data_IF_849526468393
#
_entry.id   IF_849526468393
#
_cell.length_a   1.000
_cell.length_b   1.000
_cell.length_c   1.000
_cell.angle_alpha   90.00
_cell.angle_beta   90.00
_cell.angle_gamma   90.00
#
_symmetry.space_group_name_H-M   'P 1'
#
loop_
_entity.id
_entity.type
_entity.pdbx_description
1 polymer ?
#
# COMPACT_ATOMS: atom_id res chain seq x y z
N UNK A 1 -50.18 -25.84 -5.96
CA UNK A 1 -49.18 -26.42 -6.20
C UNK A 1 -48.16 -25.33 -6.52
N UNK A 2 -46.78 -25.31 -5.68
CA UNK A 2 -45.44 -24.35 -5.47
C UNK A 2 -44.92 -24.78 -6.74
N UNK A 3 -45.25 -24.17 -7.59
CA UNK A 3 -44.03 -23.93 -9.02
C UNK A 3 -42.73 -23.65 -9.14
N UNK A 4 -42.15 -24.92 -8.44
CA UNK A 4 -40.22 -24.28 -8.23
C UNK A 4 -39.94 -24.08 -9.63
N UNK A 5 -39.48 -22.96 -9.84
CA UNK A 5 -38.37 -22.30 -10.71
C UNK A 5 -36.88 -22.01 -9.96
N UNK A 6 -36.48 -23.00 -10.20
CA UNK A 6 -35.22 -22.85 -9.73
C UNK A 6 -34.39 -22.81 -11.30
N UNK A 7 -33.73 -21.27 -10.73
CA UNK A 7 -33.12 -20.55 -12.05
C UNK A 7 -32.00 -21.58 -12.93
N UNK A 8 -31.67 -22.00 -13.58
CA UNK A 8 -30.67 -22.69 -14.33
C UNK A 8 -29.27 -21.86 -14.50
N UNK A 9 -28.71 -22.07 -13.67
CA UNK A 9 -26.98 -21.81 -13.92
C UNK A 9 -26.76 -21.37 -14.90
N UNK A 10 -26.89 -20.27 -16.32
CA UNK A 10 -26.27 -20.55 -17.53
C UNK A 10 -24.57 -20.34 -16.49
N UNK A 11 -24.22 -21.33 -17.51
CA UNK A 11 -22.58 -21.89 -17.62
C UNK A 11 -22.17 -21.24 -18.15
N UNK A 12 -21.59 -20.14 -18.47
CA UNK A 12 -20.73 -19.43 -19.15
C UNK A 12 -19.73 -20.30 -19.97
N UNK A 13 -19.34 -19.83 -20.48
CA UNK A 13 -18.82 -20.44 -21.84
C UNK A 13 -17.36 -20.62 -21.21
N UNK A 14 -16.34 -21.76 -21.04
CA UNK A 14 -14.65 -21.47 -20.48
C UNK A 14 -14.19 -21.52 -21.86
N UNK A 15 -12.95 -19.78 -21.69
CA UNK A 15 -12.45 -19.41 -22.99
C UNK A 15 -10.93 -19.32 -22.10
N UNK A 16 -9.81 -19.63 -23.24
CA UNK A 16 -8.54 -19.34 -22.64
C UNK A 16 -8.01 -17.89 -22.24
N UNK A 17 -7.47 -17.50 -21.56
CA UNK A 17 -7.59 -16.37 -20.69
C UNK A 17 -6.09 -15.42 -22.27
N UNK A 18 -6.79 -14.88 -22.63
CA UNK A 18 -5.87 -14.12 -23.73
C UNK A 18 -4.56 -13.49 -22.93
N UNK A 19 -3.91 -12.58 -23.85
CA UNK A 19 -2.84 -12.27 -23.40
C UNK A 19 -1.37 -13.20 -23.50
N UNK A 20 -0.33 -12.23 -23.43
CA UNK A 20 0.73 -13.13 -23.37
C UNK A 20 2.21 -11.85 -22.45
N UNK A 21 2.87 -12.84 -22.54
CA UNK A 21 3.80 -11.81 -21.43
C UNK A 21 5.20 -11.79 -22.38
N UNK A 22 5.47 -12.01 -23.03
CA UNK A 22 6.22 -11.77 -24.23
C UNK A 22 7.47 -12.38 -23.82
N UNK A 23 8.71 -12.00 -24.46
CA UNK A 23 9.95 -12.87 -24.43
C UNK A 23 10.12 -12.53 -22.79
N UNK A 24 11.12 -13.60 -22.64
CA UNK A 24 11.25 -13.69 -20.81
C UNK A 24 12.13 -12.42 -20.84
N UNK A 25 12.41 -11.46 -19.49
CA UNK A 25 12.72 -10.18 -19.34
C UNK A 25 11.99 -9.80 -20.58
N UNK A 26 12.56 -9.12 -22.00
CA UNK A 26 12.13 -8.21 -22.45
C UNK A 26 10.84 -7.76 -22.66
N UNK A 27 9.82 -8.76 -22.24
CA UNK A 27 8.31 -8.34 -22.30
C UNK A 27 7.77 -7.90 -21.14
N UNK A 28 8.63 -7.88 -19.83
CA UNK A 28 8.43 -7.41 -18.81
C UNK A 28 8.41 -6.13 -18.65
N UNK A 29 9.87 -5.96 -19.47
CA UNK A 29 10.64 -4.51 -19.21
C UNK A 29 10.15 -3.18 -20.54
N UNK A 30 9.06 -4.28 -21.80
CA UNK A 30 8.54 -3.08 -22.63
C UNK A 30 6.96 -3.08 -21.69
N UNK A 31 6.39 -3.99 -21.15
CA UNK A 31 4.97 -4.22 -20.31
C UNK A 31 5.23 -2.64 -19.43
N UNK A 32 6.44 -2.44 -18.43
CA UNK A 32 6.63 -1.71 -17.82
C UNK A 32 6.87 -0.40 -17.93
N UNK A 33 7.50 -0.39 -18.96
CA UNK A 33 7.87 1.10 -19.95
C UNK A 33 6.47 1.54 -20.44
N UNK A 34 5.67 0.37 -20.78
CA UNK A 34 4.65 1.07 -21.36
C UNK A 34 3.39 1.48 -20.30
N UNK A 35 3.59 0.91 -18.90
CA UNK A 35 2.44 1.10 -17.74
C UNK A 35 3.00 2.69 -17.15
N UNK A 36 4.36 2.74 -17.20
CA UNK A 36 4.92 4.41 -16.24
C UNK A 36 5.02 5.51 -17.82
N UNK A 37 5.38 5.49 -18.29
CA UNK A 37 5.93 6.02 -19.76
C UNK A 37 5.46 6.26 -21.25
N UNK A 38 5.08 5.03 -21.67
CA UNK A 38 4.64 5.06 -23.18
C UNK A 38 3.07 5.32 -23.44
N UNK A 39 2.29 5.31 -22.32
CA UNK A 39 0.60 4.83 -22.42
C UNK A 39 0.11 5.49 -21.08
N UNK A 40 0.75 4.89 -20.08
CA UNK A 40 0.07 5.45 -18.63
C UNK A 40 -0.17 4.35 -18.12
N UNK A 41 -1.21 4.17 -16.67
CA UNK A 41 -1.65 3.25 -15.78
C UNK A 41 -2.85 3.02 -16.62
N UNK A 42 -3.66 3.88 -16.63
CA UNK A 42 -5.59 3.39 -16.93
C UNK A 42 -5.64 3.16 -18.36
N UNK A 43 -4.69 3.40 -19.52
CA UNK A 43 -4.66 3.04 -20.58
C UNK A 43 -3.36 1.81 -21.37
N UNK A 44 -2.81 1.49 -20.20
CA UNK A 44 -2.33 0.48 -20.36
C UNK A 44 -3.04 -1.11 -19.94
N UNK A 45 -4.33 -0.33 -18.96
CA UNK A 45 -5.30 -1.83 -19.06
C UNK A 45 -6.46 -1.68 -20.31
N UNK A 46 -6.63 -0.37 -20.79
CA UNK A 46 -7.50 0.22 -21.29
C UNK A 46 -7.55 -0.76 -22.96
N UNK A 47 -6.53 -0.14 -23.49
CA UNK A 47 -5.86 -0.78 -24.54
C UNK A 47 -6.35 -2.46 -25.07
N UNK A 48 -5.27 -2.94 -23.53
CA UNK A 48 -5.47 -4.63 -23.57
C UNK A 48 -6.91 -4.89 -23.46
N UNK A 49 -7.69 -4.31 -23.05
CA UNK A 49 -8.87 -5.04 -23.01
C UNK A 49 -9.56 -4.91 -24.11
N UNK A 50 -9.28 -3.68 -24.75
CA UNK A 50 -10.03 -3.43 -26.24
C UNK A 50 -9.11 -4.54 -27.11
N UNK A 51 -8.13 -5.00 -27.18
CA UNK A 51 -7.25 -5.18 -27.99
C UNK A 51 -7.75 -6.84 -28.24
N UNK A 52 -8.16 -7.72 -26.88
CA UNK A 52 -8.41 -8.91 -26.67
C UNK A 52 -9.50 -9.49 -26.44
N UNK A 53 -10.33 -8.37 -26.39
CA UNK A 53 -12.22 -8.08 -26.04
C UNK A 53 -12.09 -8.77 -24.70
N UNK A 54 -11.73 -8.62 -23.61
CA UNK A 54 -11.90 -9.37 -22.32
C UNK A 54 -11.28 -8.36 -21.27
N UNK A 55 -11.57 -8.74 -19.75
CA UNK A 55 -11.51 -7.73 -18.69
C UNK A 55 -10.19 -8.42 -18.07
N UNK A 56 -10.17 -10.17 -18.61
CA UNK A 56 -9.12 -10.91 -17.56
C UNK A 56 -8.32 -11.14 -19.19
N UNK A 57 -7.04 -10.82 -18.48
CA UNK A 57 -6.10 -10.91 -19.24
C UNK A 57 -4.50 -10.96 -18.55
N UNK A 58 -4.08 -11.88 -19.35
CA UNK A 58 -2.45 -12.24 -19.15
C UNK A 58 -1.52 -10.95 -19.24
N UNK A 59 -0.82 -10.15 -18.25
CA UNK A 59 -0.01 -8.97 -18.63
C UNK A 59 1.31 -9.34 -17.45
N UNK A 60 2.30 -8.76 -17.97
CA UNK A 60 3.01 -8.16 -16.96
C UNK A 60 3.22 -7.22 -16.03
N UNK A 61 3.56 -6.70 -14.69
CA UNK A 61 3.36 -6.17 -14.07
C UNK A 61 4.67 -5.52 -13.66
N UNK A 62 4.68 -4.09 -13.41
CA UNK A 62 5.93 -3.09 -12.53
C UNK A 62 6.23 -4.09 -10.89
N UNK A 63 7.36 -4.26 -10.63
CA UNK A 63 8.45 -3.66 -10.93
C UNK A 63 9.52 -4.61 -11.25
N UNK A 64 9.14 -5.86 -11.86
CA UNK A 64 10.04 -6.90 -12.68
C UNK A 64 10.80 -6.28 -13.61
N UNK A 65 12.30 -6.88 -14.12
CA UNK A 65 12.13 -8.31 -13.35
C UNK A 65 13.56 -8.22 -12.83
N UNK A 66 14.16 -7.58 -12.09
CA UNK A 66 15.01 -7.58 -10.95
C UNK A 66 14.80 -6.94 -9.89
N UNK A 67 13.30 -6.62 -9.37
CA UNK A 67 13.16 -6.29 -8.25
C UNK A 67 12.00 -7.19 -8.05
N UNK A 68 11.06 -7.70 -8.77
CA UNK A 68 10.35 -8.86 -8.65
C UNK A 68 10.77 -9.99 -9.66
N UNK A 69 10.73 -10.52 -9.03
CA UNK A 69 11.34 -12.02 -9.66
C UNK A 69 10.59 -12.83 -10.97
N UNK A 70 9.41 -12.65 -10.54
CA UNK A 70 8.47 -13.08 -11.50
C UNK A 70 6.99 -11.89 -11.56
N UNK A 71 7.00 -11.32 -13.09
CA UNK A 71 5.97 -10.38 -13.34
C UNK A 71 5.09 -11.02 -13.74
N UNK A 72 4.40 -11.98 -14.09
CA UNK A 72 3.91 -12.32 -14.41
C UNK A 72 2.33 -12.27 -13.90
N UNK A 73 1.09 -12.06 -14.11
CA UNK A 73 -0.24 -11.52 -13.48
C UNK A 73 -1.33 -12.03 -14.10
N UNK A 74 -2.42 -12.36 -13.76
CA UNK A 74 -3.56 -12.29 -14.63
C UNK A 74 -4.56 -10.95 -13.96
N UNK A 75 -4.74 -10.33 -14.97
CA UNK A 75 -5.15 -8.62 -14.28
C UNK A 75 -6.70 -9.46 -14.60
N UNK A 76 -7.72 -8.90 -13.60
CA UNK A 76 -8.77 -8.96 -13.14
C UNK A 76 -9.44 -7.28 -13.27
N UNK A 77 -10.37 -7.39 -14.14
CA UNK A 77 -10.63 -5.91 -14.25
C UNK A 77 -12.14 -5.35 -14.78
N UNK A 78 -12.86 -6.14 -13.41
CA UNK A 78 -14.53 -6.23 -13.56
C UNK A 78 -14.52 -6.28 -12.27
N UNK A 79 -16.38 -5.83 -12.06
CA UNK A 79 -16.64 -5.93 -10.54
C UNK A 79 -17.02 -7.59 -10.69
N UNK A 80 -17.48 -8.59 -11.69
CA UNK A 80 -17.53 -9.49 -11.02
C UNK A 80 -16.55 -10.53 -11.24
N UNK A 81 -14.98 -10.41 -11.45
CA UNK A 81 -14.69 -11.02 -11.76
C UNK A 81 -13.35 -10.51 -10.33
N UNK A 82 -13.45 -9.46 -10.04
CA UNK A 82 -12.57 -8.97 -9.02
C UNK A 82 -12.56 -9.61 -7.85
N UNK A 83 -14.07 -9.80 -7.36
CA UNK A 83 -14.46 -10.37 -5.53
C UNK A 83 -13.77 -11.49 -5.44
N UNK A 84 -12.81 -12.46 -6.49
CA UNK A 84 -11.93 -14.11 -5.85
C UNK A 84 -11.13 -13.17 -5.10
N UNK A 85 -10.45 -12.36 -5.22
CA UNK A 85 -9.21 -11.66 -4.39
C UNK A 85 -9.51 -11.68 -3.28
N UNK A 86 -10.80 -11.53 -2.80
CA UNK A 86 -11.22 -11.29 -1.52
C UNK A 86 -11.64 -13.28 -0.72
N UNK A 87 -11.96 -13.78 -1.62
CA UNK A 87 -12.14 -15.17 -1.21
C UNK A 87 -11.12 -16.13 -0.90
N UNK A 88 -10.27 -16.13 0.32
CA UNK A 88 -8.98 -16.93 0.87
C UNK A 88 -9.16 -18.29 0.79
N UNK A 89 -10.27 -18.68 0.35
CA UNK A 89 -10.38 -19.88 -0.21
C UNK A 89 -9.83 -19.98 -1.72
N UNK A 90 -9.52 -19.78 -2.54
CA UNK A 90 -9.52 -19.26 -3.47
C UNK A 90 -8.12 -18.69 -3.77
N UNK A 91 -7.73 -17.93 -2.90
CA UNK A 91 -6.94 -16.70 -3.14
C UNK A 91 -5.78 -17.23 -1.77
N UNK A 92 -4.15 -17.50 -2.18
CA UNK A 92 -3.55 -17.57 -0.80
C UNK A 92 -2.90 -15.73 -0.33
N UNK A 93 -2.90 -15.41 0.35
CA UNK A 93 -2.94 -14.03 0.92
C UNK A 93 -1.46 -13.82 1.61
N UNK A 94 -0.41 -14.99 1.15
CA UNK A 94 1.00 -14.51 1.97
C UNK A 94 1.79 -13.57 1.63
N UNK A 95 2.33 -12.91 2.71
CA UNK A 95 3.23 -11.88 2.20
C UNK A 95 2.51 -10.82 1.95
N UNK A 96 1.09 -10.82 1.62
CA UNK A 96 0.11 -9.32 0.84
C UNK A 96 -0.07 -8.63 2.28
N UNK A 97 0.52 -7.74 2.92
CA UNK A 97 0.04 -6.69 3.79
C UNK A 97 -1.12 -7.28 4.88
N UNK A 98 -1.19 -8.14 5.03
CA UNK A 98 -2.86 -7.97 5.85
C UNK A 98 -2.20 -9.52 7.13
N UNK A 99 -2.01 -8.55 8.46
CA UNK A 99 -2.53 -9.33 9.94
C UNK A 99 -2.50 -8.53 10.95
N UNK A 100 -3.58 -7.83 10.84
CA UNK A 100 -4.11 -6.57 11.49
C UNK A 100 -5.49 -6.71 12.17
N UNK A 101 -6.10 -7.34 11.48
CA UNK A 101 -7.98 -7.37 11.86
C UNK A 101 -7.95 -7.88 13.20
N UNK A 102 -6.87 -8.04 13.71
CA UNK A 102 -6.70 -8.49 15.19
C UNK A 102 -6.65 -7.88 16.12
N UNK A 103 -5.87 -6.95 16.04
CA UNK A 103 -5.68 -5.72 16.52
C UNK A 103 -6.37 -4.72 17.26
N UNK A 104 -7.22 -4.78 18.17
CA UNK A 104 -7.98 -4.16 18.67
C UNK A 104 -8.24 -2.60 18.53
N UNK A 105 -9.63 -2.57 18.00
CA UNK A 105 -10.25 -0.76 16.82
C UNK A 105 -10.01 0.28 18.15
N UNK A 106 -9.53 1.22 17.82
CA UNK A 106 -9.24 2.26 18.44
C UNK A 106 -10.83 2.74 19.27
N UNK A 107 -10.53 2.97 20.38
CA UNK A 107 -11.81 3.32 21.09
C UNK A 107 -13.09 5.15 20.32
N UNK A 108 -13.47 5.43 19.95
CA UNK A 108 -14.56 6.17 19.28
C UNK A 108 -14.02 7.80 20.21
N UNK A 109 -13.49 7.30 21.27
CA UNK A 109 -12.69 8.82 22.19
C UNK A 109 -11.71 9.44 21.55
N UNK A 110 -10.65 8.14 21.28
CA UNK A 110 -9.21 8.38 20.55
C UNK A 110 -9.36 9.07 19.13
N UNK A 111 -10.32 8.73 18.52
CA UNK A 111 -10.47 9.35 16.80
C UNK A 111 -11.18 10.29 17.02
N UNK A 112 -12.64 11.02 17.82
CA UNK A 112 -12.95 12.00 17.81
C UNK A 112 -12.00 12.84 18.05
N UNK A 113 -11.00 12.64 19.41
CA UNK A 113 -9.96 13.65 19.92
C UNK A 113 -8.74 14.26 18.63
N UNK A 114 -8.55 13.18 18.13
CA UNK A 114 -7.56 13.38 16.95
C UNK A 114 -8.44 14.19 15.67
N UNK A 115 -9.64 13.99 15.36
CA UNK A 115 -10.06 14.65 14.59
C UNK A 115 -10.24 15.98 14.97
N UNK A 116 -10.43 16.42 16.06
CA UNK A 116 -10.66 17.59 16.25
C UNK A 116 -9.78 18.18 16.43
N UNK A 117 -8.35 17.92 16.99
CA UNK A 117 -7.02 18.75 16.32
C UNK A 117 -6.93 18.80 15.13
N UNK A 118 -7.12 17.96 14.32
CA UNK A 118 -7.14 18.23 12.85
C UNK A 118 -7.66 19.25 12.44
N UNK A 119 -8.84 19.71 12.84
CA UNK A 119 -9.51 20.57 12.09
C UNK A 119 -9.18 22.13 12.47
N UNK A 120 -9.25 22.02 14.41
CA UNK A 120 -8.49 22.81 14.59
C UNK A 120 -7.02 23.32 14.43
N UNK A 121 -6.50 22.30 13.94
CA UNK A 121 -4.55 22.80 13.29
C UNK A 121 -4.90 23.65 11.79
N UNK A 122 -5.99 23.12 11.30
CA UNK A 122 -6.42 23.63 10.02
C UNK A 122 -6.88 25.13 10.13
N UNK A 123 -7.68 24.89 11.21
CA UNK A 123 -8.48 26.62 11.11
C UNK A 123 -7.39 27.68 11.63
N UNK A 124 -6.47 27.07 12.31
CA UNK A 124 -5.62 27.82 12.65
C UNK A 124 -4.38 28.43 11.74
N UNK A 125 -4.43 27.39 10.71
CA UNK A 125 -3.55 27.56 9.82
C UNK A 125 -3.87 28.50 8.54
N UNK A 126 -5.60 28.58 8.43
CA UNK A 126 -6.20 29.15 7.46
C UNK A 126 -5.99 30.69 8.14
N UNK A 127 -6.63 30.43 9.26
CA UNK A 127 -6.50 32.29 10.16
C UNK A 127 -5.61 32.70 9.79
N UNK A 128 -4.23 32.37 10.22
CA UNK A 128 -2.85 32.53 10.22
C UNK A 128 -2.15 32.64 8.77
N UNK A 129 -2.26 31.92 8.11
CA UNK A 129 -1.65 31.91 6.72
C UNK A 129 -2.53 32.04 5.57
N UNK A 130 -3.60 31.51 5.59
CA UNK A 130 -5.06 32.02 4.64
C UNK A 130 -4.69 30.49 4.08
N UNK A 131 -4.00 30.12 3.83
CA UNK A 131 -3.31 28.43 3.49
C UNK A 131 -3.64 27.18 4.91
N UNK A 132 -3.78 26.07 4.26
CA UNK A 132 -3.48 25.04 5.05
C UNK A 132 -3.56 23.83 4.12
N UNK A 133 -2.25 23.13 4.76
CA UNK A 133 -1.93 21.80 3.75
C UNK A 133 -2.54 20.36 4.07
N UNK A 134 -3.68 20.43 4.12
CA UNK A 134 -4.38 19.04 4.53
C UNK A 134 -3.48 18.23 4.76
N UNK A 135 -2.47 17.69 3.58
CA UNK A 135 -2.23 16.30 3.61
C UNK A 135 -1.24 16.48 5.16
N UNK A 136 -0.32 17.46 4.85
CA UNK A 136 0.98 17.55 5.91
C UNK A 136 0.84 17.44 7.23
N UNK A 137 -0.73 18.15 7.99
CA UNK A 137 -1.55 17.88 9.01
C UNK A 137 -2.14 16.90 9.00
N UNK A 138 -2.57 16.17 8.16
CA UNK A 138 -3.33 14.89 8.45
C UNK A 138 -2.20 13.79 8.77
N UNK A 139 -0.83 13.33 7.69
CA UNK A 139 -0.02 12.58 8.40
C UNK A 139 0.43 13.07 9.82
N UNK A 140 0.38 13.96 10.33
CA UNK A 140 1.02 14.43 11.36
C UNK A 140 -0.08 13.80 12.79
N UNK A 141 -0.92 13.95 11.98
CA UNK A 141 -2.16 13.43 13.06
C UNK A 141 -2.25 11.91 13.14
N UNK A 142 -2.43 11.23 11.99
CA UNK A 142 -2.30 10.04 11.79
C UNK A 142 -1.44 9.29 12.50
N UNK A 143 -0.01 10.24 12.34
CA UNK A 143 0.92 9.64 12.92
C UNK A 143 0.55 9.53 14.75
N UNK A 144 0.47 10.84 14.97
CA UNK A 144 0.36 10.78 16.73
C UNK A 144 -1.03 9.84 16.86
N UNK A 145 -2.06 9.53 15.95
CA UNK A 145 -3.09 8.66 16.45
C UNK A 145 -3.07 7.50 17.16
N UNK A 146 -1.77 6.50 16.02
CA UNK A 146 -1.47 5.51 15.87
C UNK A 146 -0.55 4.88 16.83
N UNK A 147 0.22 6.25 16.93
CA UNK A 147 1.49 6.23 18.44
C UNK A 147 0.44 6.02 19.74
N UNK A 148 -0.31 6.85 19.96
CA UNK A 148 -1.22 7.34 20.47
C UNK A 148 -1.91 6.00 21.14
N UNK A 149 -2.72 5.04 19.99
CA UNK A 149 -3.51 4.33 20.18
C UNK A 149 -2.26 2.84 20.82
N UNK A 150 -0.75 2.47 19.96
CA UNK A 150 -0.31 1.12 20.36
C UNK A 150 0.84 1.35 20.96
N UNK A 151 1.09 3.16 21.65
CA UNK A 151 2.03 3.55 22.52
C UNK A 151 1.59 3.79 23.81
N UNK A 152 0.19 4.19 23.83
CA UNK A 152 -0.43 4.76 25.17
C UNK A 152 0.42 6.40 25.54
N UNK A 153 0.88 7.16 24.52
CA UNK A 153 2.53 7.77 24.73
C UNK A 153 1.81 9.01 23.46
N UNK A 154 1.83 10.34 23.88
CA UNK A 154 2.00 11.11 23.02
C UNK A 154 3.15 11.27 22.03
N UNK A 155 3.21 11.46 20.65
CA UNK A 155 4.71 11.51 20.09
C UNK A 155 5.89 12.55 21.03
N UNK A 156 4.71 13.49 21.11
CA UNK A 156 6.33 15.45 21.46
C UNK A 156 6.72 14.70 23.02
N UNK A 157 6.37 13.67 23.80
CA UNK A 157 6.76 13.08 24.90
C UNK A 157 7.82 11.69 24.60
N UNK A 158 7.89 11.32 23.86
CA UNK A 158 9.30 10.71 22.89
C UNK A 158 10.59 10.73 22.38
N UNK A 159 11.15 10.22 22.26
CA UNK A 159 12.32 10.71 21.10
C UNK A 159 12.22 11.40 19.86
N UNK A 160 10.99 10.89 19.15
CA UNK A 160 10.35 10.26 18.12
C UNK A 160 9.87 12.11 18.07
N UNK A 161 8.84 12.52 19.24
CA UNK A 161 8.81 13.55 18.99
C UNK A 161 7.68 13.93 17.80
N UNK A 162 7.97 15.32 16.84
CA UNK A 162 7.14 16.26 15.58
C UNK A 162 8.17 15.23 14.33
N UNK A 163 9.36 14.31 14.66
CA UNK A 163 9.85 13.77 13.27
C UNK A 163 9.35 12.41 12.93
N UNK A 164 8.32 11.91 13.60
CA UNK A 164 7.74 10.42 13.45
C UNK A 164 6.72 10.55 12.12
N UNK A 165 6.57 11.56 11.48
CA UNK A 165 5.93 11.49 10.23
C UNK A 165 6.86 11.26 8.89
N UNK A 166 7.81 12.52 8.96
CA UNK A 166 8.78 11.99 8.40
C UNK A 166 9.57 11.33 7.91
N UNK A 167 9.89 10.32 8.97
CA UNK A 167 11.00 9.45 9.22
C UNK A 167 10.11 8.38 8.48
N UNK A 168 8.70 7.98 8.96
CA UNK A 168 8.02 7.10 7.80
C UNK A 168 7.79 7.15 6.78
N UNK A 169 7.60 8.61 6.20
CA UNK A 169 7.35 9.31 4.92
C UNK A 169 8.97 8.50 3.83
N UNK A 170 9.81 9.06 4.82
CA UNK A 170 11.22 8.67 3.63
C UNK A 170 11.02 7.13 3.96
N UNK A 171 10.97 6.35 4.74
CA UNK A 171 10.94 5.01 4.73
C UNK A 171 9.75 4.46 3.59
N UNK A 172 8.94 4.59 3.58
CA UNK A 172 7.88 4.37 2.82
C UNK A 172 8.11 5.01 1.22
N UNK A 173 8.50 6.03 0.63
CA UNK A 173 8.83 6.72 -0.18
C UNK A 173 9.64 5.39 -1.02
N UNK A 174 10.74 5.07 -0.05
CA UNK A 174 11.84 3.94 -0.78
C UNK A 174 11.12 3.01 -1.39
N UNK A 175 10.02 2.51 -0.27
CA UNK A 175 9.39 0.84 -0.67
C UNK A 175 8.13 1.08 -1.52
N UNK A 176 7.86 2.22 -1.64
CA UNK A 176 7.18 2.39 -2.67
C UNK A 176 7.64 3.14 -4.09
N UNK A 177 8.71 3.81 -3.93
CA UNK A 177 9.26 4.07 -5.66
C UNK A 177 9.64 3.14 -6.40
N UNK A 178 9.81 1.53 -6.42
CA UNK A 178 9.34 0.94 -7.44
C UNK A 178 8.46 1.06 -8.31
N UNK A 179 6.87 1.78 -7.95
CA UNK A 179 5.73 1.91 -7.83
C UNK A 179 5.11 3.27 -8.61
N UNK A 180 6.13 4.48 -8.40
CA UNK A 180 6.10 5.50 -8.39
C UNK A 180 6.57 6.17 -9.20
N UNK A 181 6.05 7.41 -10.21
CA UNK A 181 6.83 8.23 -11.47
C UNK A 181 7.65 9.05 -11.18
N UNK A 182 8.51 9.78 -11.21
CA UNK A 182 9.03 11.51 -11.03
C UNK A 182 8.24 12.00 -12.04
N UNK A 183 7.67 11.61 -12.63
CA UNK A 183 7.33 12.54 -14.13
C UNK A 183 8.09 13.38 -14.62
N UNK A 184 9.89 12.70 -15.46
CA UNK A 184 10.24 13.40 -16.13
C UNK A 184 10.01 13.49 -17.58
N UNK A 185 10.94 14.82 -18.27
CA UNK A 185 10.35 14.72 -19.72
C UNK A 185 10.75 13.54 -20.32
N UNK A 186 9.61 13.20 -21.15
CA UNK A 186 9.90 12.00 -22.14
C UNK A 186 11.79 11.79 -22.45
N UNK A 187 12.30 12.39 -23.03
CA UNK A 187 14.19 12.22 -23.15
C UNK A 187 14.61 10.99 -21.68
N UNK A 188 13.97 11.47 -20.79
CA UNK A 188 14.60 11.21 -19.85
C UNK A 188 14.03 10.33 -18.58
N UNK A 189 13.00 9.47 -19.58
CA UNK A 189 12.25 8.46 -19.22
C UNK A 189 13.38 7.15 -18.50
N UNK A 190 14.24 6.73 -19.32
CA UNK A 190 14.87 5.65 -19.51
C UNK A 190 16.27 5.85 -18.18
N UNK A 191 16.21 7.00 -17.74
CA UNK A 191 16.72 7.56 -16.57
C UNK A 191 15.78 7.31 -15.67
N UNK A 192 14.50 7.41 -15.49
CA UNK A 192 13.92 7.58 -14.27
C UNK A 192 13.78 5.85 -14.14
N UNK A 193 13.69 5.42 -15.08
CA UNK A 193 13.29 3.72 -15.43
C UNK A 193 14.45 2.71 -14.80
N UNK A 194 15.74 3.27 -15.27
CA UNK A 194 16.81 2.83 -14.35
C UNK A 194 17.02 3.27 -12.68
N UNK A 195 16.62 4.69 -12.36
CA UNK A 195 16.85 4.73 -10.84
C UNK A 195 15.70 4.39 -10.27
N UNK A 196 14.31 4.21 -10.66
CA UNK A 196 13.29 4.06 -9.79
C UNK A 196 12.78 1.98 -9.78
N UNK A 197 13.09 1.73 -11.01
CA UNK A 197 12.21 0.64 -11.11
C UNK A 197 13.17 -0.78 -11.60
N UNK A 198 14.55 -0.36 -11.81
CA UNK A 198 15.53 -1.31 -12.16
C UNK A 198 16.57 -2.21 -10.51
N UNK A 199 16.62 -1.29 -9.89
CA UNK A 199 17.10 -2.03 -8.71
C UNK A 199 16.65 -1.48 -7.48
N UNK A 200 16.41 -2.55 -6.49
CA UNK A 200 16.07 -2.07 -4.95
C UNK A 200 16.76 -0.91 -4.39
N UNK A 201 16.18 -0.11 -3.97
CA UNK A 201 16.93 1.11 -2.94
C UNK A 201 17.65 0.79 -1.83
N UNK A 202 18.92 1.07 -1.34
CA UNK A 202 19.28 0.67 -0.52
C UNK A 202 18.92 0.83 1.01
N UNK A 203 18.87 0.04 1.73
CA UNK A 203 18.04 -0.03 3.08
C UNK A 203 18.66 1.36 3.76
N UNK A 204 20.28 0.97 3.51
CA UNK A 204 20.97 2.35 4.92
C UNK A 204 20.75 3.49 4.89
N UNK A 205 20.15 4.10 3.38
CA UNK A 205 19.55 5.67 3.30
C UNK A 205 18.49 5.72 4.23
N UNK A 206 17.66 4.56 4.89
CA UNK A 206 16.46 4.79 5.83
C UNK A 206 16.69 4.08 7.02
N UNK A 207 17.72 3.41 7.25
CA UNK A 207 18.03 2.72 8.43
C UNK A 207 18.28 3.16 9.82
N UNK A 208 18.80 4.14 9.73
CA UNK A 208 19.00 5.02 11.49
C UNK A 208 16.98 5.58 11.73
N UNK A 209 16.75 6.32 10.81
CA UNK A 209 15.10 6.54 10.60
C UNK A 209 14.29 5.47 10.82
N UNK A 210 14.71 4.36 10.28
CA UNK A 210 13.65 3.16 10.71
C UNK A 210 13.98 2.78 12.36
N UNK A 211 15.29 2.89 12.21
CA UNK A 211 15.98 2.19 13.86
C UNK A 211 15.26 2.93 15.26
N UNK A 212 14.83 4.09 15.05
CA UNK A 212 14.19 5.10 16.04
C UNK A 212 13.04 4.66 15.53
N UNK A 213 12.27 4.97 14.86
CA UNK A 213 10.41 4.38 15.10
C UNK A 213 10.83 2.79 15.79
N UNK A 214 11.21 1.81 15.06
CA UNK A 214 11.51 0.38 15.86
C UNK A 214 11.27 0.64 17.21
N UNK A 215 12.86 0.86 18.00
CA UNK A 215 12.55 1.61 18.65
C UNK A 215 11.55 1.97 19.51
N UNK A 216 11.35 2.91 19.25
CA UNK A 216 9.95 3.83 20.31
C UNK A 216 8.74 2.70 20.29
N UNK A 217 8.41 2.54 18.93
CA UNK A 217 7.55 1.28 19.15
C UNK A 217 7.57 0.24 19.91
N UNK A 218 8.42 -0.61 19.78
CA UNK A 218 9.29 -1.36 20.59
C UNK A 218 9.02 -1.17 22.08
N UNK A 219 9.36 0.24 22.59
CA UNK A 219 9.63 0.74 24.25
C UNK A 219 8.20 1.11 24.58
N UNK A 220 7.22 1.20 23.85
CA UNK A 220 6.01 2.04 24.27
C UNK A 220 5.04 1.13 23.86
N UNK A 221 4.92 -0.25 23.11
CA UNK A 221 3.11 -1.08 22.91
C UNK A 221 3.59 -2.15 23.96
N UNK A 222 4.63 -2.66 24.86
CA UNK A 222 4.49 -3.46 25.54
C UNK A 222 3.28 -4.19 25.76
N UNK A 223 2.07 -3.48 26.08
CA UNK A 223 0.88 -4.05 26.43
C UNK A 223 0.35 -5.05 25.25
N UNK A 224 0.43 -4.81 24.00
CA UNK A 224 -0.14 -4.62 22.52
C UNK A 224 1.11 -6.28 22.41
N UNK A 225 2.43 -6.07 22.75
CA UNK A 225 3.68 -6.94 22.11
C UNK A 225 3.00 -8.20 23.33
N UNK A 226 3.36 -8.10 24.48
CA UNK A 226 2.44 -8.97 25.61
C UNK A 226 1.71 -9.89 25.04
N UNK A 227 0.05 -9.23 24.52
CA UNK A 227 -0.94 -10.00 23.94
C UNK A 227 -0.68 -10.56 23.00
N UNK A 228 -0.12 -9.88 21.77
CA UNK A 228 -0.11 -10.29 20.47
C UNK A 228 1.29 -11.75 20.65
N UNK A 229 2.13 -12.32 21.72
CA UNK A 229 2.93 -13.48 22.14
C UNK A 229 1.66 -14.20 22.94
N UNK A 230 0.76 -14.18 23.30
CA UNK A 230 -0.24 -14.68 23.79
C UNK A 230 -0.70 -15.69 22.89
N UNK A 231 -0.70 -14.65 21.58
CA UNK A 231 -1.51 -15.83 20.34
C UNK A 231 -0.48 -16.38 19.60
N UNK A 232 1.07 -16.19 20.39
CA UNK A 232 2.40 -16.95 19.10
C UNK A 232 2.73 -16.32 18.40
N UNK A 233 2.36 -14.93 18.08
CA UNK A 233 3.03 -14.03 17.35
C UNK A 233 4.43 -13.18 18.03
N UNK A 234 5.60 -13.40 17.36
CA UNK A 234 6.35 -13.05 17.92
C UNK A 234 6.80 -11.70 17.87
N UNK A 235 6.97 -10.48 19.43
CA UNK A 235 7.38 -9.17 19.49
C UNK A 235 7.98 -8.57 18.11
N UNK A 236 8.82 -8.99 17.89
CA UNK A 236 9.80 -8.55 17.10
C UNK A 236 9.02 -8.45 15.51
N UNK A 237 8.05 -9.28 15.45
CA UNK A 237 7.46 -9.20 14.17
C UNK A 237 6.14 -8.29 14.32
N UNK A 238 5.84 -8.68 15.55
CA UNK A 238 4.56 -7.31 15.61
C UNK A 238 5.28 -5.89 15.62
N UNK A 239 6.07 -5.84 16.48
CA UNK A 239 6.97 -4.11 16.57
C UNK A 239 7.01 -3.57 14.86
N UNK A 240 7.22 -4.29 14.21
CA UNK A 240 7.89 -4.31 12.37
C UNK A 240 6.72 -3.62 11.87
N UNK A 241 5.40 -5.10 12.26
CA UNK A 241 4.34 -4.34 11.49
C UNK A 241 3.62 -2.89 12.46
N UNK A 242 3.80 -3.20 13.38
CA UNK A 242 3.24 -1.71 14.15
C UNK A 242 4.15 -0.53 13.28
N UNK A 243 5.05 -0.71 12.51
CA UNK A 243 5.60 0.88 11.68
C UNK A 243 5.53 0.61 10.62
N UNK A 244 5.05 -0.53 10.10
CA UNK A 244 4.07 -0.65 8.53
C UNK A 244 2.60 -0.05 8.75
N UNK A 245 2.08 -0.22 10.14
CA UNK A 245 0.58 -0.10 9.69
C UNK A 245 0.15 1.34 9.68
N UNK A 246 1.35 2.63 9.55
CA UNK A 246 1.11 3.88 8.78
C UNK A 246 0.72 3.81 7.61
N UNK A 247 1.16 2.98 6.91
CA UNK A 247 1.07 2.64 5.18
C UNK A 247 -0.17 2.37 4.92
N UNK A 248 -0.80 1.84 5.67
CA UNK A 248 -2.59 0.88 5.62
C UNK A 248 -3.24 2.46 5.68
N UNK A 249 -3.03 3.06 6.75
CA UNK A 249 -3.85 4.40 6.52
C UNK A 249 -3.61 5.49 5.78
N UNK A 250 -2.19 5.33 4.96
CA UNK A 250 -2.12 6.56 3.98
C UNK A 250 -2.67 5.84 2.54
N UNK A 251 -3.00 4.79 2.35
CA UNK A 251 -3.29 3.92 1.07
C UNK A 251 -4.92 3.78 1.14
N UNK A 252 -5.41 4.24 2.24
CA UNK A 252 -7.07 4.61 1.63
C UNK A 252 -7.63 5.74 1.92
N UNK A 253 -6.65 6.82 1.95
CA UNK A 253 -6.93 8.04 1.42
C UNK A 253 -6.64 8.62 -0.16
#
# INVERSE_FOLDING_TARGET
MPSSSADPSSKLPLKPIPGSYGHPFFGAIKDRLDYFYNQGRDEFFATRVQKYHSTIIKTNMPPGPFIAQNPRVIALLDAVSFPVLFDSSKVEKRNVLLELSSLQFPSPEATVTCLSQLFTDIEDKISSQKKAFFNSLSDATSFSFLFRLFCEKDPSSTKIGSKGPTMIDKWIALQLAPLATLNPPSFLKYLDDLLLHTFPFPFFLVKSDYKKLYEAFYEHSAPILDKAESFGIKRVKLATTLCFLHVLTLMQA
#
